data_IF_949052373136
#
_entry.id   IF_949052373136
#
_cell.length_a   1.000
_cell.length_b   1.000
_cell.length_c   1.000
_cell.angle_alpha   90.00
_cell.angle_beta   90.00
_cell.angle_gamma   90.00
#
_symmetry.space_group_name_H-M   'P 1'
#
loop_
_entity.id
_entity.type
_entity.pdbx_description
1 polymer ?
#
# COMPACT_ATOMS: atom_id res chain seq x y z
N UNK A 1 -8.11 -13.71 -19.30
CA UNK A 1 -8.62 -13.71 -17.65
C UNK A 1 -8.07 -15.39 -17.33
N UNK A 2 -6.99 -14.82 -16.78
CA UNK A 2 -5.86 -15.66 -16.67
C UNK A 2 -5.26 -16.62 -18.06
N UNK A 3 -4.61 -15.45 -18.70
CA UNK A 3 -4.20 -16.61 -19.99
C UNK A 3 -5.67 -16.81 -20.80
N UNK A 4 -7.03 -16.97 -21.09
CA UNK A 4 -8.07 -17.23 -21.40
C UNK A 4 -8.99 -15.90 -21.96
N UNK A 5 -9.25 -16.39 -23.06
CA UNK A 5 -9.88 -14.98 -23.66
C UNK A 5 -11.82 -15.07 -22.83
N UNK A 6 -11.84 -13.77 -22.59
CA UNK A 6 -12.88 -13.55 -21.83
C UNK A 6 -13.86 -12.04 -22.14
N UNK A 7 -14.83 -12.46 -21.81
CA UNK A 7 -15.58 -11.21 -22.48
C UNK A 7 -15.76 -9.83 -21.06
N UNK A 8 -15.64 -9.29 -20.65
CA UNK A 8 -15.53 -8.53 -20.22
C UNK A 8 -16.61 -7.27 -19.98
N UNK A 9 -17.71 -7.03 -19.26
CA UNK A 9 -18.49 -5.65 -19.23
C UNK A 9 -17.77 -4.66 -19.52
N UNK A 10 -18.30 -3.45 -20.45
CA UNK A 10 -17.20 -2.21 -20.57
C UNK A 10 -16.86 -1.50 -19.58
N UNK A 11 -18.02 -1.22 -18.73
CA UNK A 11 -18.14 -0.53 -17.34
C UNK A 11 -17.03 -0.88 -16.43
N UNK A 12 -17.37 -2.03 -15.84
CA UNK A 12 -16.34 -2.91 -15.43
C UNK A 12 -14.97 -2.80 -15.47
N UNK A 13 -14.15 -3.00 -16.62
CA UNK A 13 -13.26 -3.08 -17.36
C UNK A 13 -13.13 -1.72 -17.60
N UNK A 14 -13.56 -0.69 -18.10
CA UNK A 14 -12.50 0.39 -18.03
C UNK A 14 -12.49 1.15 -16.85
N UNK A 15 -13.58 1.12 -15.66
CA UNK A 15 -13.61 1.57 -14.41
C UNK A 15 -12.05 0.61 -13.67
N UNK A 16 -12.14 -0.45 -14.04
CA UNK A 16 -11.01 -1.29 -13.08
C UNK A 16 -9.50 -0.51 -13.75
N UNK A 17 -10.11 -0.99 -15.08
CA UNK A 17 -8.14 -0.55 -15.87
C UNK A 17 -7.75 0.91 -15.26
N UNK A 18 -8.69 1.79 -15.25
CA UNK A 18 -8.23 2.91 -14.66
C UNK A 18 -7.94 2.98 -13.14
N UNK A 19 -8.23 2.04 -12.40
CA UNK A 19 -8.15 2.15 -10.68
C UNK A 19 -6.72 1.80 -10.88
N UNK A 20 -6.34 0.72 -11.40
CA UNK A 20 -5.55 -0.43 -11.04
C UNK A 20 -4.09 0.54 -11.85
N UNK A 21 -4.48 1.23 -13.18
CA UNK A 21 -3.53 2.18 -13.53
C UNK A 21 -3.36 3.43 -12.47
N UNK A 22 -4.39 3.88 -11.80
CA UNK A 22 -4.14 5.17 -10.67
C UNK A 22 -2.60 4.62 -9.54
N UNK A 23 -3.27 3.69 -9.15
CA UNK A 23 -2.40 3.44 -8.19
C UNK A 23 -0.99 2.81 -8.55
N UNK A 24 -1.27 2.31 -9.84
CA UNK A 24 0.53 1.89 -10.13
C UNK A 24 1.06 2.82 -10.88
N UNK A 25 0.38 4.17 -10.46
CA UNK A 25 1.21 5.43 -11.14
C UNK A 25 1.39 5.70 -12.41
N UNK A 26 0.34 4.99 -13.76
CA UNK A 26 0.65 4.30 -14.67
C UNK A 26 -0.05 5.40 -15.77
N UNK A 27 -1.16 6.34 -15.20
CA UNK A 27 -2.23 7.24 -15.63
C UNK A 27 -1.66 8.71 -15.64
N UNK A 28 -0.49 8.63 -15.11
CA UNK A 28 -0.37 10.49 -14.79
C UNK A 28 1.06 10.66 -15.49
N UNK A 29 1.91 9.91 -16.12
CA UNK A 29 3.03 10.20 -16.79
C UNK A 29 3.31 10.17 -18.21
N UNK A 30 3.80 11.44 -18.63
CA UNK A 30 4.16 11.59 -20.63
C UNK A 30 4.13 10.28 -20.83
N UNK A 31 3.34 9.70 -22.15
CA UNK A 31 2.90 8.89 -22.81
C UNK A 31 4.68 8.04 -22.84
N UNK A 32 5.67 8.53 -22.72
CA UNK A 32 6.99 7.60 -23.23
C UNK A 32 7.45 7.22 -21.62
N UNK A 33 7.14 7.14 -20.63
CA UNK A 33 6.87 6.53 -19.18
C UNK A 33 6.07 5.44 -19.47
N UNK A 34 4.80 5.60 -20.29
CA UNK A 34 3.53 4.83 -20.30
C UNK A 34 4.23 3.78 -20.98
N UNK A 35 4.89 3.84 -21.98
CA UNK A 35 5.27 3.07 -22.79
C UNK A 35 6.44 1.80 -21.92
N UNK A 36 6.95 2.34 -21.31
CA UNK A 36 8.54 1.34 -20.74
C UNK A 36 7.31 0.57 -19.22
N UNK A 37 6.38 1.54 -18.74
CA UNK A 37 5.79 0.39 -17.34
C UNK A 37 4.81 -0.35 -18.31
N UNK A 38 4.42 0.12 -19.29
CA UNK A 38 2.92 -1.05 -19.81
C UNK A 38 3.74 -2.53 -20.46
N UNK A 39 5.53 -2.01 -20.68
CA UNK A 39 5.75 -2.90 -21.40
C UNK A 39 5.94 -5.04 -20.65
N UNK A 40 5.73 -4.54 -19.15
CA UNK A 40 6.02 -5.30 -18.14
C UNK A 40 3.96 -5.57 -17.62
N UNK A 41 3.30 -4.42 -17.99
CA UNK A 41 2.34 -4.93 -17.03
C UNK A 41 1.05 -4.61 -18.02
N UNK A 42 0.41 -6.12 -17.71
CA UNK A 42 -1.14 -6.37 -18.60
C UNK A 42 -2.42 -6.04 -17.61
N UNK A 43 -2.72 -4.87 -17.99
CA UNK A 43 -3.94 -4.67 -16.96
C UNK A 43 -5.07 -5.54 -18.00
N UNK A 44 -5.40 -5.83 -19.20
CA UNK A 44 -6.12 -6.50 -19.35
C UNK A 44 -6.44 -8.17 -18.58
N UNK A 45 -5.36 -8.51 -18.01
CA UNK A 45 -5.64 -9.69 -17.40
C UNK A 45 -5.13 -9.46 -15.87
N UNK A 46 -5.93 -9.40 -14.63
CA UNK A 46 -5.76 -8.74 -13.51
C UNK A 46 -5.41 -10.07 -12.77
N UNK A 47 -5.87 -11.76 -13.24
CA UNK A 47 -5.71 -12.48 -12.56
C UNK A 47 -4.22 -13.22 -12.70
N UNK A 48 -3.24 -13.03 -13.90
CA UNK A 48 -2.45 -13.47 -14.05
C UNK A 48 -1.50 -13.17 -13.03
N UNK A 49 -0.66 -14.57 -12.87
CA UNK A 49 0.46 -14.55 -11.91
C UNK A 49 1.34 -13.48 -11.92
N UNK A 50 1.69 -13.93 -13.62
CA UNK A 50 2.48 -11.96 -13.58
C UNK A 50 2.20 -10.71 -13.29
N UNK A 51 1.21 -10.29 -13.21
CA UNK A 51 0.14 -9.05 -12.99
C UNK A 51 0.27 -9.17 -11.57
N UNK A 52 -0.07 -10.19 -10.74
CA UNK A 52 -0.25 -10.68 -9.16
C UNK A 52 0.73 -10.28 -8.78
N UNK A 53 2.25 -10.87 -9.18
CA UNK A 53 3.82 -10.93 -8.75
C UNK A 53 4.09 -9.33 -8.74
N UNK A 54 3.76 -8.59 -10.06
CA UNK A 54 4.00 -7.36 -9.97
C UNK A 54 3.38 -6.22 -9.01
N UNK A 55 2.47 -6.63 -8.97
CA UNK A 55 1.25 -5.77 -8.30
C UNK A 55 2.02 -5.98 -6.57
N UNK A 56 2.17 -7.08 -6.22
CA UNK A 56 2.47 -7.45 -4.97
C UNK A 56 3.75 -6.49 -4.39
N UNK A 57 4.88 -6.89 -5.40
CA UNK A 57 6.44 -6.24 -5.47
C UNK A 57 6.26 -5.12 -5.84
N UNK A 58 5.23 -4.15 -6.15
CA UNK A 58 5.27 -2.75 -6.43
C UNK A 58 4.75 -2.44 -4.81
N UNK A 59 3.84 -3.17 -4.15
CA UNK A 59 3.49 -2.67 -2.91
C UNK A 59 4.17 -2.57 -1.50
N UNK A 60 5.03 -4.05 -1.94
CA UNK A 60 6.38 -3.79 -0.91
C UNK A 60 7.45 -3.39 -0.94
N UNK A 61 7.74 -3.04 -1.96
CA UNK A 61 8.97 -1.75 -2.34
C UNK A 61 8.39 -0.81 -1.94
N UNK A 62 7.42 -0.23 -2.59
CA UNK A 62 6.84 1.30 -1.75
C UNK A 62 6.52 1.36 -0.33
N UNK A 63 5.86 0.12 0.20
CA UNK A 63 6.00 0.31 2.09
C UNK A 63 7.49 0.49 2.35
N UNK A 64 8.35 -0.67 2.37
CA UNK A 64 10.08 -0.65 2.46
C UNK A 64 10.19 1.19 2.46
N UNK A 65 10.21 1.84 1.16
CA UNK A 65 10.61 2.94 1.29
C UNK A 65 9.66 3.99 2.35
N UNK A 66 8.73 4.02 2.49
CA UNK A 66 7.67 4.48 3.18
C UNK A 66 8.01 4.51 4.34
N UNK A 67 8.49 3.03 4.83
CA UNK A 67 8.96 2.51 6.36
C UNK A 67 10.42 3.43 6.57
N UNK A 68 11.33 3.21 5.66
CA UNK A 68 12.74 3.62 5.91
C UNK A 68 12.70 5.31 5.52
N UNK A 69 12.33 6.33 4.89
CA UNK A 69 12.13 7.30 4.90
C UNK A 69 11.74 8.46 5.66
N UNK A 70 10.32 7.83 6.09
CA UNK A 70 9.40 8.48 7.18
C UNK A 70 9.47 7.84 8.76
N UNK A 71 8.91 6.32 8.31
CA UNK A 71 8.70 5.87 9.47
C UNK A 71 7.06 5.52 9.79
N UNK A 72 6.59 6.08 8.87
CA UNK A 72 5.02 6.18 9.02
C UNK A 72 4.38 5.10 9.60
N UNK A 73 3.34 5.35 10.24
CA UNK A 73 2.02 4.28 11.08
C UNK A 73 1.17 4.36 10.72
N UNK A 74 0.36 3.16 9.98
CA UNK A 74 -0.04 1.73 10.81
C UNK A 74 2.11 1.19 9.66
N UNK A 75 2.80 0.04 10.68
CA UNK A 75 3.86 -0.45 10.43
C UNK A 75 3.71 -2.39 11.15
N UNK A 76 4.29 -3.15 10.28
CA UNK A 76 4.09 -4.34 10.95
C UNK A 76 5.49 -4.27 12.19
N UNK A 77 6.32 -3.20 12.08
CA UNK A 77 7.32 -3.40 12.85
C UNK A 77 6.90 -2.53 14.41
N UNK A 78 5.54 -2.49 14.51
CA UNK A 78 4.99 -1.80 15.68
C UNK A 78 4.45 -2.87 16.25
N UNK A 79 4.19 -3.55 17.33
CA UNK A 79 3.49 -4.68 17.94
C UNK A 79 2.43 -4.41 19.12
N UNK A 80 3.01 -3.03 20.18
CA UNK A 80 2.33 -3.00 20.97
C UNK A 80 2.54 -1.17 21.48
N UNK A 81 2.42 -0.71 22.81
CA UNK A 81 2.60 0.61 22.68
C UNK A 81 3.97 1.08 23.24
N UNK A 82 4.89 0.61 23.87
CA UNK A 82 6.20 0.64 23.57
C UNK A 82 6.88 0.28 22.29
N UNK A 83 7.08 0.12 21.65
CA UNK A 83 7.11 -0.57 20.42
C UNK A 83 6.77 1.27 19.40
N UNK A 84 5.32 1.46 19.75
CA UNK A 84 4.69 2.40 19.21
C UNK A 84 5.24 3.76 19.46
N UNK A 85 6.07 4.22 21.04
CA UNK A 85 6.73 5.15 21.48
C UNK A 85 8.35 5.05 20.81
N UNK A 86 8.65 3.95 20.81
CA UNK A 86 9.90 3.96 20.31
C UNK A 86 10.33 3.84 18.73
N UNK A 87 9.13 4.06 17.78
CA UNK A 87 9.30 4.19 16.31
C UNK A 87 8.94 5.82 15.77
N UNK A 88 7.68 5.80 17.08
CA UNK A 88 7.57 7.65 16.89
C UNK A 88 8.79 8.49 17.47
N UNK A 89 9.91 8.18 17.80
CA UNK A 89 10.70 9.01 18.47
C UNK A 89 11.87 8.88 17.24
N UNK A 90 11.77 7.76 16.80
CA UNK A 90 12.99 7.58 15.66
C UNK A 90 12.31 8.18 14.29
N UNK A 91 11.33 8.12 13.83
CA UNK A 91 10.63 8.75 12.60
C UNK A 91 10.74 10.46 13.17
N UNK A 92 11.04 10.97 14.37
CA UNK A 92 11.47 12.13 14.61
C UNK A 92 13.08 12.41 14.72
N UNK A 93 13.94 11.61 15.26
CA UNK A 93 15.05 11.74 14.85
C UNK A 93 15.88 11.21 13.84
N UNK A 94 16.00 10.23 13.52
CA UNK A 94 16.57 9.34 13.16
C UNK A 94 16.17 9.20 11.03
N UNK A 95 15.37 9.33 10.68
CA UNK A 95 14.89 9.07 9.33
C UNK A 95 15.17 10.18 8.52
N UNK A 96 15.54 9.44 7.42
CA UNK A 96 16.34 10.44 6.05
C UNK A 96 15.09 11.73 6.18
N UNK A 97 13.78 11.45 6.40
CA UNK A 97 13.30 12.59 6.04
C UNK A 97 13.44 14.14 7.16
N UNK A 98 14.04 13.61 7.99
CA UNK A 98 14.42 14.74 8.93
C UNK A 98 15.97 14.93 8.75
N UNK A 99 17.02 14.29 8.44
CA UNK A 99 18.39 13.71 8.87
C UNK A 99 19.26 14.54 7.78
N UNK A 100 18.63 13.90 6.43
CA UNK A 100 18.83 13.74 4.71
C UNK A 100 18.04 14.26 4.23
N UNK A 101 17.73 15.16 3.63
CA UNK A 101 16.40 15.59 2.24
C UNK A 101 17.60 14.74 1.31
N UNK A 102 18.40 14.85 1.00
CA UNK A 102 18.98 14.40 -0.48
C UNK A 102 18.32 12.79 -0.47
N UNK A 103 19.15 12.29 0.11
CA UNK A 103 18.60 10.81 0.38
C UNK A 103 17.04 10.40 0.71
N UNK A 104 16.49 11.06 1.07
CA UNK A 104 15.28 11.23 1.36
C UNK A 104 14.66 10.99 -0.73
N UNK A 105 14.58 12.13 -0.94
CA UNK A 105 14.45 12.48 -2.16
C UNK A 105 14.99 11.22 -3.39
N UNK A 106 16.27 10.85 -2.92
CA UNK A 106 16.56 9.60 -3.77
C UNK A 106 15.62 8.11 -3.50
N UNK A 107 15.61 7.97 -2.66
CA UNK A 107 14.51 6.73 -2.01
C UNK A 107 13.34 7.26 -2.61
N UNK A 108 12.59 8.10 -2.62
CA UNK A 108 11.12 8.46 -3.24
C UNK A 108 11.28 8.79 -4.37
N UNK A 109 12.03 9.19 -5.40
CA UNK A 109 12.52 8.36 -6.53
C UNK A 109 12.35 6.58 -7.24
N UNK A 110 12.30 6.25 -6.15
CA UNK A 110 12.07 4.73 -6.53
C UNK A 110 10.61 4.14 -6.56
N UNK A 111 9.71 5.12 -5.32
CA UNK A 111 8.39 5.16 -5.52
C UNK A 111 7.92 4.93 -7.03
N UNK A 112 6.86 4.15 -6.99
CA UNK A 112 5.58 3.62 -8.36
C UNK A 112 4.64 3.57 -7.84
N UNK A 113 3.51 4.66 -8.16
CA UNK A 113 2.10 4.63 -7.85
C UNK A 113 2.39 5.07 -6.23
N UNK A 114 1.25 4.58 -5.55
CA UNK A 114 0.35 4.69 -4.67
C UNK A 114 -0.04 3.42 -3.50
N UNK A 115 0.47 2.05 -4.43
CA UNK A 115 0.90 1.26 -3.92
C UNK A 115 1.14 0.64 -2.41
N UNK A 116 0.52 0.39 -1.19
CA UNK A 116 1.28 -0.21 -0.20
C UNK A 116 0.54 -1.39 -0.22
N UNK A 117 1.49 -2.35 0.93
CA UNK A 117 0.81 -3.44 1.76
C UNK A 117 0.56 -2.77 3.02
N UNK A 118 -1.27 -3.19 3.28
CA UNK A 118 -1.58 -3.06 4.16
C UNK A 118 -0.76 -3.67 5.72
N UNK A 119 -0.58 -3.13 6.78
CA UNK A 119 0.17 -3.90 7.70
C UNK A 119 -0.83 -4.30 8.96
N UNK A 120 -0.64 -6.04 8.23
CA UNK A 120 -1.72 -7.26 9.04
C UNK A 120 -1.53 -7.07 10.54
N UNK A 121 0.01 -6.88 10.74
CA UNK A 121 0.59 -7.10 11.73
C UNK A 121 0.88 -6.39 13.24
N UNK A 122 0.25 -4.96 12.62
CA UNK A 122 0.29 -3.81 13.38
C UNK A 122 -0.26 -4.11 14.68
N UNK A 123 0.20 -3.35 15.80
CA UNK A 123 -0.37 -3.53 17.44
C UNK A 123 -1.48 -4.63 17.40
N UNK A 124 -0.67 -6.03 16.88
CA UNK A 124 -1.32 -7.35 17.38
C UNK A 124 -1.15 -7.89 18.69
N UNK A 125 -0.44 -7.58 19.18
CA UNK A 125 0.20 -7.59 20.87
C UNK A 125 -0.83 -7.01 21.77
N UNK A 126 -1.45 -5.98 21.39
CA UNK A 126 -2.45 -5.56 22.74
C UNK A 126 -3.55 -5.71 21.97
N UNK A 127 -4.44 -5.49 23.11
CA UNK A 127 -6.54 -5.54 23.03
C UNK A 127 -6.66 -4.22 22.58
N UNK A 128 -6.73 -3.46 21.49
CA UNK A 128 -7.62 -2.45 20.81
C UNK A 128 -8.68 -1.73 20.93
N UNK A 129 -9.30 -3.41 21.63
CA UNK A 129 -11.00 -3.04 21.90
C UNK A 129 -10.72 -1.68 23.08
N UNK A 130 -11.82 -0.83 22.84
CA UNK A 130 -12.01 0.29 23.91
C UNK A 130 -12.20 -0.48 25.69
N UNK A 131 -11.88 0.21 26.36
CA UNK A 131 -12.37 -0.03 27.63
C UNK A 131 -13.90 -0.56 28.14
N UNK A 132 -14.09 -1.77 28.15
CA UNK A 132 -15.71 -2.33 28.76
C UNK A 132 -16.27 -0.53 29.22
N UNK A 133 -17.15 0.07 28.42
CA UNK A 133 -17.61 1.30 29.12
C UNK A 133 -19.25 1.49 28.60
N UNK A 134 -20.14 2.37 28.81
CA UNK A 134 -21.23 2.77 28.66
C UNK A 134 -21.68 2.72 27.19
N UNK A 135 -20.52 2.35 26.09
CA UNK A 135 -21.01 2.00 24.71
C UNK A 135 -21.13 0.60 24.44
N UNK A 136 -22.30 0.45 23.84
CA UNK A 136 -23.03 -0.79 23.72
C UNK A 136 -21.97 -1.69 22.55
N UNK A 137 -21.37 -2.75 22.66
CA UNK A 137 -20.37 -3.56 21.77
C UNK A 137 -21.47 -3.40 20.16
N UNK A 138 -20.98 -2.24 19.40
CA UNK A 138 -21.99 -2.01 17.99
C UNK A 138 -22.46 -3.40 17.30
N UNK A 139 -21.46 -4.81 17.73
CA UNK A 139 -21.84 -6.21 17.61
C UNK A 139 -22.57 -6.77 17.89
N UNK A 140 -23.37 -6.66 19.37
CA UNK A 140 -24.57 -7.02 19.93
C UNK A 140 -25.92 -6.91 19.78
N UNK A 141 -26.07 -6.46 18.46
CA UNK A 141 -27.84 -6.39 17.99
C UNK A 141 -27.70 -7.74 17.01
N UNK A 142 -29.00 -8.36 17.30
CA UNK A 142 -29.11 -9.30 16.51
C UNK A 142 -29.74 -8.93 15.48
N UNK A 143 -29.51 -9.08 14.56
CA UNK A 143 -29.90 -8.72 13.04
C UNK A 143 -31.02 -9.85 13.30
N UNK A 144 -32.55 -9.16 13.35
CA UNK A 144 -34.12 -9.45 12.93
C UNK A 144 -33.95 -9.85 12.05
#
# INVERSE_FOLDING_TARGET
MNGRPFLAGKFGQSFRKRLMGEHLGILDINSERIAVALEGLDLDDPISEKFWTNFKATAVKNTQIHDEVFKCYPSDNVKNWEDLKRYKLEAQQSVPAVTDRRRAEKLLAGLQGFLVEFPTKFMDGVNLAPDKGLIPDAWQYPVT
#
